data_IF_135008575578
#
_entry.id   IF_135008575578
#
_cell.length_a   1.000
_cell.length_b   1.000
_cell.length_c   1.000
_cell.angle_alpha   90.00
_cell.angle_beta   90.00
_cell.angle_gamma   90.00
#
_symmetry.space_group_name_H-M   'P 1'
#
loop_
_entity.id
_entity.type
_entity.pdbx_description
1 polymer ?
#
# COMPACT_ATOMS: atom_id res chain seq x y z
N UNK A 1 -3.73 -11.66 -1.99
CA UNK A 1 -3.97 -11.49 -0.24
C UNK A 1 -5.33 -11.57 -0.45
N UNK A 2 -6.39 -11.99 0.57
CA UNK A 2 -7.23 -11.28 1.14
C UNK A 2 -8.04 -11.93 2.50
N UNK A 3 -8.57 -11.12 3.09
CA UNK A 3 -8.88 -11.25 3.95
C UNK A 3 -10.03 -12.34 4.05
N UNK A 4 -10.68 -13.17 5.02
CA UNK A 4 -11.52 -14.13 5.00
C UNK A 4 -11.86 -13.95 6.25
N UNK A 5 -13.57 -13.76 6.45
CA UNK A 5 -14.21 -14.05 7.76
C UNK A 5 -14.04 -15.05 8.34
N UNK A 6 -13.82 -15.42 9.27
CA UNK A 6 -14.14 -16.63 10.00
C UNK A 6 -13.94 -16.59 12.16
N UNK A 7 -14.76 -17.63 12.45
CA UNK A 7 -14.49 -17.84 13.80
C UNK A 7 -13.79 -19.08 14.47
N UNK A 8 -13.48 -18.75 15.37
CA UNK A 8 -12.32 -19.88 16.45
C UNK A 8 -13.25 -21.37 16.77
N UNK A 9 -13.28 -22.24 16.18
CA UNK A 9 -14.02 -23.38 16.56
C UNK A 9 -13.52 -23.43 18.49
N UNK A 10 -14.95 -23.53 18.95
CA UNK A 10 -14.85 -24.22 20.54
C UNK A 10 -13.61 -24.96 20.71
N UNK A 11 -13.18 -24.45 21.97
CA UNK A 11 -11.70 -25.59 22.85
C UNK A 11 -10.40 -25.46 22.02
N UNK A 12 -10.24 -24.42 20.80
CA UNK A 12 -9.21 -24.20 20.57
C UNK A 12 -8.04 -23.42 21.07
N UNK A 13 -7.27 -23.90 21.67
CA UNK A 13 -5.82 -22.82 22.03
C UNK A 13 -5.43 -21.71 21.82
N UNK A 14 -5.62 -21.00 22.42
CA UNK A 14 -5.33 -19.71 21.94
C UNK A 14 -3.52 -19.64 21.41
N UNK A 15 -2.92 -20.05 21.94
CA UNK A 15 -1.42 -20.36 21.66
C UNK A 15 -1.22 -20.88 20.76
N UNK A 16 -1.51 -21.88 20.80
CA UNK A 16 -1.88 -22.85 19.55
C UNK A 16 -2.21 -21.72 17.74
N UNK A 17 -2.95 -20.96 18.44
CA UNK A 17 -3.63 -20.18 16.99
C UNK A 17 -2.84 -19.29 16.74
N UNK A 18 -2.39 -18.43 17.78
CA UNK A 18 -1.27 -17.50 17.51
C UNK A 18 0.00 -17.59 16.81
N UNK A 19 0.52 -18.93 17.54
CA UNK A 19 1.59 -19.74 17.27
C UNK A 19 1.52 -19.95 15.16
N UNK A 20 0.20 -20.35 14.93
CA UNK A 20 0.01 -20.14 13.61
C UNK A 20 -0.21 -19.09 12.42
N UNK A 21 -0.69 -18.43 13.12
CA UNK A 21 -0.75 -16.70 12.77
C UNK A 21 0.39 -16.01 12.12
N UNK A 22 1.32 -16.20 13.25
CA UNK A 22 2.90 -15.81 13.29
C UNK A 22 3.55 -16.49 11.89
N UNK A 23 3.57 -17.40 12.03
CA UNK A 23 4.08 -18.65 11.24
C UNK A 23 3.68 -18.16 10.41
N UNK A 24 2.00 -18.69 9.62
CA UNK A 24 1.57 -17.96 8.38
C UNK A 24 1.77 -16.53 7.93
N UNK A 25 1.89 -15.52 8.61
CA UNK A 25 2.55 -14.07 8.24
C UNK A 25 3.70 -14.02 7.91
N UNK A 26 4.65 -14.41 8.30
CA UNK A 26 6.08 -14.68 8.04
C UNK A 26 6.34 -15.70 6.68
N UNK A 27 5.54 -16.48 6.76
CA UNK A 27 5.63 -17.71 5.56
C UNK A 27 5.00 -16.97 3.66
N UNK A 28 4.09 -15.93 4.28
CA UNK A 28 3.69 -15.21 3.34
C UNK A 28 4.69 -14.56 2.67
N UNK A 29 5.86 -13.69 3.84
CA UNK A 29 6.64 -12.77 3.37
C UNK A 29 7.56 -13.61 2.80
N UNK A 30 8.07 -14.65 3.11
CA UNK A 30 8.81 -15.79 2.50
C UNK A 30 8.23 -15.92 0.91
N UNK A 31 7.61 -16.34 0.70
CA UNK A 31 7.05 -16.83 -0.44
C UNK A 31 6.49 -16.19 -1.71
N UNK A 32 6.67 -14.82 -0.89
CA UNK A 32 6.23 -13.48 -1.73
C UNK A 32 4.76 -13.27 -1.94
N UNK A 33 4.18 -13.31 -1.15
CA UNK A 33 2.54 -13.15 -0.89
C UNK A 33 2.26 -11.99 -0.36
N UNK A 34 2.96 -11.68 0.22
CA UNK A 34 3.04 -10.16 0.97
C UNK A 34 4.09 -9.16 0.56
N UNK A 35 3.74 -7.75 0.20
CA UNK A 35 4.54 -6.68 0.27
C UNK A 35 5.61 -6.56 1.64
N UNK A 36 6.78 -6.39 1.14
CA UNK A 36 7.69 -6.92 2.02
C UNK A 36 7.63 -5.86 3.38
N UNK A 37 7.19 -6.51 4.94
CA UNK A 37 7.20 -5.56 5.77
C UNK A 37 8.56 -4.81 5.77
N UNK A 38 9.50 -3.83 6.10
CA UNK A 38 10.45 -2.98 5.93
C UNK A 38 11.55 -3.87 6.86
N UNK A 39 12.51 -4.23 6.51
CA UNK A 39 13.92 -4.45 7.18
C UNK A 39 14.24 -6.56 6.97
N UNK A 40 13.96 -7.51 6.36
CA UNK A 40 13.96 -8.64 6.08
C UNK A 40 14.67 -8.95 5.06
N UNK A 41 16.21 -9.81 4.98
CA UNK A 41 17.12 -9.89 4.15
C UNK A 41 16.58 -11.06 3.17
N UNK A 42 17.09 -11.13 2.15
CA UNK A 42 17.53 -12.03 0.82
C UNK A 42 16.35 -13.26 0.81
N UNK A 43 15.52 -13.03 -0.11
CA UNK A 43 14.12 -14.09 -0.80
C UNK A 43 14.99 -15.19 -1.37
N UNK A 44 14.82 -16.75 -1.59
CA UNK A 44 14.87 -17.07 -3.05
C UNK A 44 13.27 -17.70 -3.10
N UNK A 45 12.88 -17.48 -4.22
CA UNK A 45 11.36 -17.83 -4.50
C UNK A 45 11.50 -19.61 -4.91
N UNK A 46 12.62 -20.20 -4.55
CA UNK A 46 12.71 -21.58 -5.00
C UNK A 46 12.87 -22.15 -3.57
N UNK A 47 12.31 -21.82 -2.63
CA UNK A 47 11.84 -22.45 -0.93
C UNK A 47 10.76 -23.57 -1.43
N UNK A 48 10.85 -24.59 -1.96
CA UNK A 48 9.79 -25.87 -1.78
C UNK A 48 9.56 -26.25 -0.26
N UNK A 49 10.11 -25.90 0.71
CA UNK A 49 10.15 -25.93 1.90
C UNK A 49 9.52 -24.66 2.89
N UNK A 50 9.26 -23.77 2.21
CA UNK A 50 8.47 -22.65 2.78
C UNK A 50 7.39 -22.83 2.31
N UNK A 51 6.68 -22.93 1.11
CA UNK A 51 5.54 -23.64 0.37
C UNK A 51 4.86 -24.78 1.42
N UNK A 52 5.49 -25.82 1.31
CA UNK A 52 4.84 -26.76 2.15
C UNK A 52 4.70 -26.60 3.42
N UNK A 53 5.44 -26.01 3.68
CA UNK A 53 4.87 -25.12 5.35
C UNK A 53 4.01 -24.21 5.65
N UNK A 54 3.83 -23.20 4.44
CA UNK A 54 2.62 -22.43 4.71
C UNK A 54 1.93 -23.38 4.28
N UNK A 55 1.35 -24.45 3.23
CA UNK A 55 0.36 -25.44 2.92
C UNK A 55 0.09 -25.90 4.55
N UNK A 56 0.72 -26.48 5.31
CA UNK A 56 0.83 -26.95 6.29
C UNK A 56 -0.15 -25.99 7.35
N UNK A 57 0.50 -25.15 7.53
CA UNK A 57 -0.40 -23.69 8.16
C UNK A 57 -1.47 -23.70 8.24
N UNK A 58 -1.77 -23.52 7.08
CA UNK A 58 -3.05 -23.45 6.25
C UNK A 58 -4.09 -24.29 6.18
N UNK A 59 -3.96 -25.75 6.14
CA UNK A 59 -4.44 -26.76 6.44
C UNK A 59 -4.69 -26.88 7.91
N UNK A 60 -3.93 -26.83 9.07
CA UNK A 60 -4.63 -26.54 10.47
C UNK A 60 -5.17 -25.33 10.72
N UNK A 61 -4.99 -24.44 10.02
CA UNK A 61 -5.97 -22.89 10.15
C UNK A 61 -7.47 -23.28 9.77
N UNK A 62 -7.59 -24.46 8.83
CA UNK A 62 -8.89 -24.48 8.09
C UNK A 62 -9.73 -25.60 9.25
N UNK A 63 -8.46 -26.73 10.06
CA UNK A 63 -9.03 -27.26 10.78
C UNK A 63 -9.73 -26.52 12.16
N UNK A 64 -8.92 -25.60 12.54
CA UNK A 64 -9.20 -25.08 13.80
C UNK A 64 -10.62 -23.67 13.78
N UNK A 65 -11.01 -23.49 12.63
CA UNK A 65 -11.51 -22.02 12.19
C UNK A 65 -12.39 -22.01 11.24
N UNK A 66 -14.23 -21.72 11.85
CA UNK A 66 -14.94 -22.07 10.59
C UNK A 66 -15.18 -20.51 10.37
N UNK A 67 -14.82 -20.90 8.47
CA UNK A 67 -14.27 -19.73 7.42
C UNK A 67 -15.71 -19.47 6.42
N UNK A 68 -15.62 -18.33 6.51
CA UNK A 68 -16.60 -17.79 5.69
C UNK A 68 -16.31 -17.47 3.95
N UNK A 69 -16.14 -18.50 3.80
CA UNK A 69 -15.68 -18.58 2.38
C UNK A 69 -16.15 -18.19 1.38
N UNK A 70 -18.18 -17.52 0.94
CA UNK A 70 -18.69 -16.80 0.60
C UNK A 70 -18.12 -15.21 0.23
N UNK A 71 -17.17 -14.41 1.00
CA UNK A 71 -17.24 -13.54 1.84
C UNK A 71 -15.89 -12.86 1.65
N UNK A 72 -15.01 -13.85 1.18
CA UNK A 72 -13.33 -12.92 0.98
C UNK A 72 -13.42 -11.41 0.61
N UNK A 73 -12.55 -10.36 1.25
CA UNK A 73 -12.37 -9.57 0.63
C UNK A 73 -10.72 -8.54 0.16
N UNK A 74 -10.30 -8.20 -0.60
CA UNK A 74 -9.10 -7.62 -0.92
C UNK A 74 -8.17 -6.97 0.22
N UNK A 75 -7.46 -7.54 0.97
CA UNK A 75 -6.48 -6.24 2.05
C UNK A 75 -6.23 -5.38 1.67
N UNK A 76 -6.02 -5.02 0.30
CA UNK A 76 -5.79 -3.45 -0.77
C UNK A 76 -6.91 -2.45 -0.14
N UNK A 77 -7.94 -3.20 -0.05
CA UNK A 77 -9.30 -2.20 0.53
C UNK A 77 -8.86 -1.12 1.67
N UNK A 78 -7.93 -1.74 2.53
CA UNK A 78 -7.00 -0.94 3.58
C UNK A 78 -5.80 -0.77 3.39
N UNK A 79 -4.79 -1.91 2.81
CA UNK A 79 -3.88 -1.87 2.75
C UNK A 79 -3.02 -0.73 1.88
N UNK A 80 -3.86 -0.62 0.78
CA UNK A 80 -3.13 0.33 0.11
C UNK A 80 -4.32 1.77 -0.12
N UNK A 81 -4.58 2.08 0.84
CA UNK A 81 -5.69 2.82 0.28
C UNK A 81 -5.20 3.83 0.93
N UNK A 82 -4.97 4.99 -0.27
CA UNK A 82 -4.19 6.09 0.79
C UNK A 82 -5.00 7.46 1.47
N UNK A 83 -6.57 6.84 1.64
CA UNK A 83 -6.98 7.61 2.64
C UNK A 83 -6.55 7.44 3.95
N UNK A 84 -6.39 5.83 4.58
CA UNK A 84 -5.78 5.87 5.72
C UNK A 84 -4.12 5.53 6.06
N UNK A 85 -4.09 6.44 7.14
CA UNK A 85 -3.17 6.23 7.98
C UNK A 85 -1.87 5.54 7.55
N UNK A 86 -0.38 5.22 7.61
CA UNK A 86 0.13 4.32 6.97
C UNK A 86 0.43 3.82 8.13
N UNK A 87 0.48 3.76 9.14
CA UNK A 87 -0.04 2.39 10.34
C UNK A 87 -0.60 1.59 10.45
N UNK A 88 -2.01 2.11 9.91
CA UNK A 88 -3.32 1.47 9.61
C UNK A 88 -3.36 0.63 8.20
N UNK A 89 -2.53 0.96 7.58
CA UNK A 89 -2.57 0.22 6.09
C UNK A 89 -1.27 -1.06 6.59
N UNK A 90 -0.19 -0.51 6.72
CA UNK A 90 0.71 -1.93 6.96
C UNK A 90 -0.07 -2.84 7.85
N UNK A 91 -0.43 -2.47 9.31
CA UNK A 91 -1.89 -3.30 9.70
C UNK A 91 -2.70 -4.34 9.33
N UNK A 92 -3.14 -3.87 7.77
CA UNK A 92 -4.33 -4.54 7.30
C UNK A 92 -3.34 -5.70 6.53
N UNK A 93 -2.22 -5.47 6.75
CA UNK A 93 -1.74 -6.68 6.21
C UNK A 93 -1.41 -8.03 6.98
N UNK A 94 -2.31 -8.11 8.03
CA UNK A 94 -2.13 -9.33 9.18
C UNK A 94 -3.80 -9.87 9.26
N UNK A 95 -3.17 -10.97 9.81
CA UNK A 95 -4.44 -11.67 10.17
C UNK A 95 -5.25 -11.03 11.19
N UNK A 96 -6.33 -10.37 11.69
CA UNK A 96 -6.94 -9.78 12.39
C UNK A 96 -8.08 -10.78 13.66
N UNK A 97 -7.26 -11.18 14.77
CA UNK A 97 -8.46 -11.78 15.87
C UNK A 97 -9.42 -11.24 15.78
N UNK A 98 -10.29 -12.29 16.75
CA UNK A 98 -11.85 -11.42 16.65
C UNK A 98 -12.04 -9.93 17.17
N UNK A 99 -11.17 -10.03 18.66
CA UNK A 99 -10.72 -8.38 19.10
C UNK A 99 -9.89 -7.49 18.47
N UNK A 100 -9.10 -7.72 17.89
CA UNK A 100 -8.26 -7.06 16.98
C UNK A 100 -9.40 -6.39 15.73
N UNK A 101 -9.98 -7.43 15.13
CA UNK A 101 -10.80 -6.99 13.82
C UNK A 101 -11.91 -5.89 14.31
N UNK A 102 -12.32 -6.31 15.85
CA UNK A 102 -13.36 -5.30 16.34
C UNK A 102 -12.68 -3.57 16.19
N UNK A 103 -11.79 -3.63 17.06
CA UNK A 103 -11.33 -2.43 17.41
C UNK A 103 -10.56 -1.65 15.83
N UNK A 104 -9.67 -2.60 15.05
CA UNK A 104 -9.73 -2.08 13.55
C UNK A 104 -10.66 -1.60 12.86
N UNK A 105 -12.12 -2.25 12.91
CA UNK A 105 -12.91 -2.00 12.16
C UNK A 105 -13.90 -0.80 12.89
N UNK A 106 -14.24 -0.29 13.93
CA UNK A 106 -14.35 0.60 14.27
C UNK A 106 -13.90 2.33 14.34
N UNK A 107 -12.39 1.76 14.46
CA UNK A 107 -11.35 2.76 14.21
C UNK A 107 -11.50 3.32 12.52
N UNK A 108 -11.10 2.20 11.47
CA UNK A 108 -11.09 2.60 10.72
C UNK A 108 -12.33 3.32 9.72
N UNK A 109 -13.99 2.58 10.70
CA UNK A 109 -14.80 3.29 10.10
C UNK A 109 -15.17 4.57 10.84
N UNK A 110 -14.76 4.81 11.90
CA UNK A 110 -14.88 5.96 12.63
C UNK A 110 -14.08 7.08 11.81
N UNK A 111 -12.63 6.96 11.47
CA UNK A 111 -11.64 7.55 10.75
C UNK A 111 -12.47 7.86 9.16
N UNK A 112 -12.99 7.24 8.49
CA UNK A 112 -13.48 7.07 7.65
C UNK A 112 -15.11 7.94 7.43
N UNK A 113 -15.89 7.71 8.11
CA UNK A 113 -16.45 8.83 8.30
C UNK A 113 -16.63 10.11 8.66
N UNK A 114 -15.70 10.48 9.50
CA UNK A 114 -14.42 11.26 9.74
C UNK A 114 -14.37 12.46 8.45
N UNK A 115 -13.95 12.00 7.93
CA UNK A 115 -13.08 11.89 6.31
C UNK A 115 -14.08 12.39 5.61
N UNK A 116 -15.29 11.52 5.36
CA UNK A 116 -16.89 12.22 4.87
C UNK A 116 -17.05 13.54 5.82
N UNK A 117 -17.17 13.90 6.72
CA UNK A 117 -17.06 14.62 7.14
C UNK A 117 -16.66 16.11 7.02
N UNK A 118 -15.64 15.85 6.56
CA UNK A 118 -14.43 17.01 5.95
C UNK A 118 -13.78 17.56 7.45
N UNK A 119 -13.47 16.08 8.39
CA UNK A 119 -12.50 16.85 9.42
C UNK A 119 -11.46 15.97 8.95
N UNK A 120 -10.06 16.68 9.86
CA UNK A 120 -8.75 16.21 9.86
C UNK A 120 -7.99 17.27 8.18
N UNK A 121 -8.51 17.80 7.91
CA UNK A 121 -8.13 18.49 6.59
C UNK A 121 -6.64 18.36 6.43
N UNK A 122 -5.86 19.20 7.77
CA UNK A 122 -4.58 19.14 7.84
C UNK A 122 -3.79 18.44 7.72
N UNK A 123 -3.81 17.11 8.94
CA UNK A 123 -3.40 15.97 8.52
C UNK A 123 -4.05 14.99 7.27
N UNK A 124 -5.26 14.99 6.41
CA UNK A 124 -4.90 14.42 5.45
C UNK A 124 -4.20 15.34 4.70
N UNK A 125 -3.93 16.26 4.65
CA UNK A 125 -3.01 17.00 3.46
C UNK A 125 -1.53 16.28 3.57
N UNK A 126 -1.15 16.29 5.03
CA UNK A 126 0.25 15.68 5.48
C UNK A 126 -0.04 14.59 4.93
N UNK A 127 -0.82 13.57 4.52
CA UNK A 127 -0.89 12.37 4.29
C UNK A 127 -0.92 12.10 2.87
N UNK A 128 -1.00 12.98 2.32
CA UNK A 128 -1.51 12.96 0.96
C UNK A 128 -0.10 13.53 0.18
N UNK A 129 0.76 14.51 1.13
CA UNK A 129 2.02 15.04 0.59
C UNK A 129 2.74 14.07 0.85
N UNK A 130 2.89 13.16 2.21
CA UNK A 130 3.42 11.73 2.25
C UNK A 130 3.29 10.77 0.95
N UNK A 131 1.99 10.28 1.23
CA UNK A 131 1.61 9.64 -0.21
C UNK A 131 2.31 9.92 -1.82
N UNK A 132 2.56 11.25 -2.20
CA UNK A 132 2.93 11.40 -3.24
C UNK A 132 4.34 11.58 -3.63
N UNK A 133 5.02 11.84 -2.51
CA UNK A 133 6.42 12.16 -2.32
C UNK A 133 6.86 10.70 -2.63
N UNK A 134 6.35 9.81 -1.99
CA UNK A 134 6.41 8.47 -2.25
C UNK A 134 6.40 7.36 -3.56
N UNK A 135 5.26 7.99 -3.99
CA UNK A 135 5.21 7.95 -5.46
C UNK A 135 6.03 8.20 -6.61
N UNK A 136 6.39 9.51 -6.11
CA UNK A 136 6.91 10.80 -6.74
C UNK A 136 8.80 9.79 -6.82
N UNK A 137 8.97 9.58 -6.17
CA UNK A 137 10.50 8.73 -5.26
C UNK A 137 10.57 7.44 -6.24
N UNK A 138 9.31 6.67 -6.28
CA UNK A 138 9.32 5.43 -6.91
C UNK A 138 9.31 5.30 -8.39
N UNK A 139 7.95 6.43 -8.94
CA UNK A 139 8.40 6.50 -10.66
C UNK A 139 9.58 7.06 -10.83
N UNK A 140 10.53 8.12 -10.39
CA UNK A 140 11.52 8.25 -10.80
C UNK A 140 12.64 7.35 -10.78
N UNK A 141 12.69 6.59 -9.75
CA UNK A 141 13.83 5.26 -9.54
C UNK A 141 13.26 4.14 -11.02
N UNK A 142 11.91 4.10 -11.07
CA UNK A 142 11.75 3.37 -11.67
C UNK A 142 12.35 3.10 -13.65
N UNK A 143 12.02 5.13 -13.78
CA UNK A 143 12.54 5.50 -14.63
C UNK A 143 13.85 5.65 -14.72
N UNK A 144 14.73 6.18 -13.55
CA UNK A 144 16.16 6.51 -14.00
C UNK A 144 17.02 4.98 -14.31
N UNK A 145 16.16 3.60 -13.62
CA UNK A 145 16.66 2.28 -13.83
C UNK A 145 15.82 1.80 -15.51
N UNK A 146 15.20 2.32 -15.97
CA UNK A 146 15.05 2.21 -17.47
C UNK A 146 15.70 3.39 -18.45
N UNK A 147 15.95 3.84 -17.74
CA UNK A 147 17.38 4.90 -18.43
C UNK A 147 18.48 4.10 -18.62
N UNK A 148 18.66 3.86 -17.33
CA UNK A 148 20.15 3.05 -17.22
C UNK A 148 20.46 1.99 -18.17
N UNK A 149 18.91 0.96 -18.26
CA UNK A 149 18.98 0.03 -19.02
C UNK A 149 19.63 0.15 -20.53
N UNK A 150 19.37 1.53 -20.58
CA UNK A 150 19.38 1.82 -22.40
C UNK A 150 20.67 1.86 -22.47
N UNK A 151 21.92 2.21 -21.77
CA UNK A 151 22.83 2.29 -21.90
C UNK A 151 23.86 1.77 -22.51
N UNK A 152 23.79 0.46 -22.34
CA UNK A 152 24.52 -1.08 -23.24
C UNK A 152 24.15 -1.27 -24.79
N UNK A 153 22.48 -0.89 -24.93
CA UNK A 153 21.44 -0.70 -25.77
C UNK A 153 22.03 -0.41 -26.76
N UNK A 154 22.72 -0.83 -28.23
CA UNK A 154 23.28 -0.24 -28.88
C UNK A 154 21.76 -0.46 -30.20
N UNK A 155 20.82 0.04 -30.64
CA UNK A 155 19.76 0.52 -31.86
C UNK A 155 19.65 1.65 -32.20
N UNK A 156 19.13 1.41 -33.55
CA UNK A 156 18.85 2.44 -34.68
C UNK A 156 17.99 3.75 -33.73
N UNK A 157 17.31 3.64 -32.84
CA UNK A 157 16.34 4.15 -32.10
C UNK A 157 17.48 4.80 -30.70
N UNK A 158 18.08 3.95 -29.99
CA UNK A 158 18.63 4.29 -28.91
C UNK A 158 20.11 5.57 -29.53
N UNK A 159 20.57 5.40 -30.61
CA UNK A 159 21.50 6.35 -31.47
C UNK A 159 20.99 7.70 -31.97
N UNK A 160 19.40 7.51 -32.31
CA UNK A 160 19.14 8.92 -31.95
C UNK A 160 19.17 10.53 -31.22
N UNK A 161 19.60 11.21 -31.66
CA UNK A 161 19.68 12.56 -30.74
C UNK A 161 18.49 12.83 -29.69
N UNK A 162 17.47 13.02 -30.35
CA UNK A 162 16.06 13.18 -29.28
C UNK A 162 16.02 12.13 -28.12
N UNK A 163 16.33 10.69 -28.35
CA UNK A 163 16.20 9.96 -26.95
C UNK A 163 17.50 10.08 -26.40
N UNK A 164 19.10 10.36 -27.03
CA UNK A 164 19.89 10.32 -25.89
C UNK A 164 19.78 11.58 -24.99
N UNK A 165 19.19 13.26 -26.11
CA UNK A 165 18.90 14.09 -24.59
C UNK A 165 17.76 13.83 -23.64
N UNK A 166 16.86 13.02 -24.35
CA UNK A 166 15.48 12.62 -23.36
C UNK A 166 16.41 11.30 -21.46
N UNK A 167 17.07 11.03 -22.36
CA UNK A 167 17.78 9.93 -21.22
C UNK A 167 18.82 10.73 -20.99
N UNK A 168 19.64 11.67 -20.97
CA UNK A 168 19.99 12.98 -19.73
C UNK A 168 19.32 13.58 -19.13
N UNK A 169 18.24 14.54 -19.86
CA UNK A 169 16.97 14.75 -18.75
C UNK A 169 16.51 13.61 -17.63
N UNK A 170 16.75 12.63 -17.69
CA UNK A 170 16.11 11.67 -16.82
C UNK A 170 17.45 11.94 -15.63
N UNK A 171 18.33 11.76 -16.28
CA UNK A 171 19.55 11.36 -14.73
C UNK A 171 19.85 13.07 -14.69
N UNK A 172 19.05 13.93 -15.58
CA UNK A 172 19.55 15.46 -14.68
C UNK A 172 18.57 16.10 -13.91
N UNK A 173 17.58 14.93 -13.63
CA UNK A 173 16.42 15.14 -12.48
C UNK A 173 17.29 15.12 -11.07
N UNK A 174 16.55 16.21 -10.17
CA UNK A 174 16.85 16.08 -8.85
C UNK A 174 16.50 15.22 -7.99
N UNK A 175 17.03 15.35 -6.92
CA UNK A 175 16.28 14.12 -6.05
C UNK A 175 15.25 14.54 -5.55
N UNK A 176 13.90 13.34 -5.46
CA UNK A 176 12.44 13.55 -4.83
C UNK A 176 12.42 14.33 -3.88
N UNK A 177 11.71 15.44 -3.78
CA UNK A 177 11.92 16.22 -1.79
C UNK A 177 10.92 14.82 -1.21
N UNK A 178 11.47 15.08 -0.15
CA UNK A 178 11.31 14.24 0.86
C UNK A 178 10.20 14.69 1.82
N UNK A 179 9.16 14.13 2.02
CA UNK A 179 8.18 14.49 2.99
C UNK A 179 8.07 13.65 4.31
N UNK A 180 8.35 14.18 5.20
CA UNK A 180 7.58 13.50 6.91
C UNK A 180 6.68 12.54 6.49
N UNK A 181 6.73 11.47 8.01
CA UNK A 181 5.95 11.06 8.19
C UNK A 181 4.56 11.85 8.27
N UNK A 182 3.43 11.62 8.22
CA UNK A 182 2.31 12.32 9.08
C UNK A 182 1.83 12.47 10.28
N UNK A 183 2.50 11.27 10.93
CA UNK A 183 2.04 11.51 12.32
C UNK A 183 1.45 10.35 13.12
N UNK A 184 0.68 10.48 13.58
CA UNK A 184 -0.31 10.34 14.43
C UNK A 184 -1.62 11.02 14.04
N UNK A 185 -2.81 10.20 14.07
CA UNK A 185 -3.98 10.70 13.90
C UNK A 185 -4.14 12.07 15.12
N UNK A 186 -4.45 13.29 14.36
CA UNK A 186 -5.16 14.00 15.89
C UNK A 186 -6.51 13.65 16.15
N UNK A 187 -6.71 14.08 18.07
CA UNK A 187 -7.85 14.39 17.92
C UNK A 187 -8.91 15.14 16.87
N UNK A 188 -9.81 14.98 16.43
CA UNK A 188 -10.94 16.12 15.22
C UNK A 188 -10.08 17.52 16.12
N UNK A 189 -10.15 18.10 17.31
CA UNK A 189 -10.74 19.69 17.28
C UNK A 189 -9.12 19.76 17.75
N UNK A 190 -8.27 19.22 17.51
CA UNK A 190 -7.18 19.77 17.49
C UNK A 190 -5.88 19.14 16.34
N UNK A 191 -6.75 19.22 15.17
CA UNK A 191 -5.97 19.30 13.85
C UNK A 191 -5.64 20.95 13.51
N UNK A 192 -4.29 20.83 13.54
CA UNK A 192 -3.50 22.37 13.17
C UNK A 192 -2.75 22.29 12.19
N UNK A 193 -2.45 23.08 11.37
CA UNK A 193 -0.87 23.20 10.34
C UNK A 193 0.30 22.95 11.03
N UNK A 194 0.70 21.84 10.28
CA UNK A 194 2.22 21.72 10.90
C UNK A 194 3.05 22.97 9.91
N UNK A 195 4.17 23.28 10.50
CA UNK A 195 4.91 24.58 9.76
C UNK A 195 5.68 23.77 8.82
N UNK A 196 5.57 23.99 7.81
CA UNK A 196 6.59 23.90 5.95
C UNK A 196 5.35 22.71 5.53
N UNK A 197 3.83 22.98 6.03
CA UNK A 197 2.94 22.14 5.57
C UNK A 197 3.17 21.84 3.69
N UNK A 198 2.31 23.51 3.24
CA UNK A 198 2.42 24.17 2.06
C UNK A 198 3.07 24.07 1.20
N UNK A 199 4.81 24.43 1.66
CA UNK A 199 5.80 24.73 1.26
C UNK A 199 5.97 22.98 0.84
N UNK A 200 6.09 22.01 1.30
CA UNK A 200 6.59 20.69 1.35
C UNK A 200 5.10 19.93 0.44
N UNK A 201 4.24 20.41 0.10
CA UNK A 201 3.30 19.93 -1.01
C UNK A 201 3.51 20.82 -2.12
N UNK A 202 3.77 22.18 -2.24
CA UNK A 202 4.01 22.69 -3.70
C UNK A 202 5.23 22.28 -4.10
N UNK A 203 6.57 21.83 -3.50
CA UNK A 203 7.61 21.17 -3.88
C UNK A 203 7.19 20.15 -4.29
N UNK A 204 6.38 19.09 -3.81
CA UNK A 204 6.36 17.86 -4.13
C UNK A 204 5.15 17.88 -5.79
N UNK A 205 4.33 18.39 -5.32
CA UNK A 205 3.11 18.66 -6.89
C UNK A 205 4.36 19.22 -7.91
N UNK A 206 5.32 20.44 -7.35
CA UNK A 206 6.13 21.17 -8.71
C UNK A 206 7.13 20.19 -9.36
N UNK A 207 7.58 18.92 -8.15
CA UNK A 207 8.63 17.75 -8.93
C UNK A 207 7.54 16.41 -9.73
N UNK A 208 6.41 16.56 -9.06
CA UNK A 208 5.37 15.49 -9.57
C UNK A 208 5.39 16.37 -11.48
N UNK A 209 4.92 17.24 -11.27
CA UNK A 209 4.49 17.98 -12.60
C UNK A 209 6.19 17.92 -13.85
N UNK A 210 7.41 18.19 -13.10
CA UNK A 210 8.67 18.24 -13.92
C UNK A 210 8.46 16.61 -14.15
N UNK A 211 8.74 15.97 -13.35
CA UNK A 211 9.01 14.42 -13.35
C UNK A 211 8.08 13.87 -14.35
N UNK A 212 6.52 13.85 -14.37
CA UNK A 212 5.94 13.88 -15.69
C UNK A 212 5.98 14.47 -16.70
N UNK A 213 6.35 15.50 -16.98
CA UNK A 213 7.51 16.00 -18.50
C UNK A 213 8.46 15.43 -18.98
N UNK A 214 8.90 14.94 -18.20
CA UNK A 214 10.70 14.03 -18.53
C UNK A 214 10.06 12.76 -18.86
N UNK A 215 9.14 12.29 -17.92
CA UNK A 215 8.67 10.66 -18.55
C UNK A 215 8.04 10.64 -19.89
N UNK A 216 7.23 11.89 -19.91
CA UNK A 216 6.30 11.75 -21.46
C UNK A 216 7.58 11.93 -22.48
N UNK A 217 8.52 12.53 -22.83
CA UNK A 217 9.52 12.56 -23.54
C UNK A 217 10.45 11.72 -23.70
N UNK A 218 11.10 11.00 -22.39
CA UNK A 218 11.46 9.67 -22.73
C UNK A 218 10.74 9.05 -23.11
N UNK A 219 9.22 8.12 -22.90
CA UNK A 219 9.03 7.34 -23.39
C UNK A 219 8.43 7.91 -24.76
N UNK A 220 8.17 8.78 -25.42
CA UNK A 220 7.91 8.78 -26.60
C UNK A 220 9.00 8.87 -27.41
N UNK A 221 10.66 8.92 -27.50
CA UNK A 221 11.40 8.34 -27.82
C UNK A 221 11.93 7.29 -27.29
N UNK A 222 11.54 6.58 -26.49
CA UNK A 222 12.37 5.46 -26.40
C UNK A 222 11.48 3.98 -26.95
N UNK A 223 12.41 2.98 -26.38
CA UNK A 223 11.87 1.87 -27.14
C UNK A 223 10.74 1.37 -26.11
N UNK A 224 10.04 0.14 -26.91
CA UNK A 224 8.70 -0.13 -26.26
C UNK A 224 8.95 -1.06 -24.71
N UNK A 225 10.07 -1.61 -24.87
CA UNK A 225 10.51 -2.51 -23.27
C UNK A 225 10.68 -1.57 -22.68
N UNK A 226 10.95 -0.34 -22.38
CA UNK A 226 11.94 0.68 -21.77
C UNK A 226 10.65 1.78 -21.54
N UNK A 227 9.36 1.52 -21.80
CA UNK A 227 8.55 2.31 -21.60
C UNK A 227 7.52 2.26 -19.90
N UNK A 228 7.25 3.28 -19.07
CA UNK A 228 6.58 3.46 -18.23
C UNK A 228 5.28 3.43 -18.58
N UNK A 229 4.45 3.04 -17.46
CA UNK A 229 3.23 3.40 -17.86
C UNK A 229 2.72 4.43 -16.76
N UNK A 230 2.87 4.45 -15.56
CA UNK A 230 2.62 4.78 -14.39
C UNK A 230 3.15 6.29 -14.35
N UNK A 231 2.17 7.54 -14.20
CA UNK A 231 2.35 8.44 -13.95
C UNK A 231 2.31 9.12 -12.90
N UNK A 232 2.99 10.16 -12.49
CA UNK A 232 2.75 10.76 -10.39
C UNK A 232 1.27 11.63 -10.85
N UNK A 233 0.43 11.55 -10.04
CA UNK A 233 -0.88 12.01 -9.99
C UNK A 233 -1.21 12.75 -8.70
N UNK A 234 -1.19 14.04 -9.10
CA UNK A 234 -1.22 15.00 -7.92
C UNK A 234 -2.85 14.82 -8.00
N UNK A 235 -3.35 14.08 -7.02
CA UNK A 235 -5.12 13.58 -6.41
C UNK A 235 -5.35 14.74 -6.54
N UNK A 236 -6.65 14.53 -6.60
CA UNK A 236 -7.73 15.73 -5.99
C UNK A 236 -7.96 15.74 -4.43
N UNK A 237 -8.57 16.51 -3.68
CA UNK A 237 -9.32 16.48 -2.13
C UNK A 237 -10.40 15.51 -2.81
N UNK A 238 -10.18 14.39 -2.42
CA UNK A 238 -11.61 13.14 -2.13
C UNK A 238 -12.61 13.54 -1.09
N UNK A 239 -12.19 14.69 -0.20
CA UNK A 239 -13.35 15.24 1.04
C UNK A 239 -14.23 15.13 0.36
N UNK A 240 -15.25 14.31 1.20
CA UNK A 240 -16.57 14.16 1.30
C UNK A 240 -17.26 12.92 0.27
N UNK A 241 -16.47 12.58 -0.88
CA UNK A 241 -16.49 11.22 -1.41
C UNK A 241 -16.55 10.13 -0.94
N UNK A 242 -17.86 9.09 -1.09
CA UNK A 242 -17.59 8.04 -0.38
C UNK A 242 -16.99 7.50 -1.31
N UNK A 243 -16.03 6.27 -0.84
CA UNK A 243 -15.61 5.09 -1.42
C UNK A 243 -16.95 3.31 -1.37
N UNK A 244 -16.93 3.55 -2.86
CA UNK A 244 -18.11 2.37 -2.80
C UNK A 244 -18.03 1.27 -2.55
N UNK A 245 -16.57 1.13 -2.84
CA UNK A 245 -15.75 -0.05 -2.15
C UNK A 245 -15.78 -0.43 -0.39
N UNK A 246 -14.85 0.95 -0.07
CA UNK A 246 -14.92 1.04 1.45
C UNK A 246 -16.78 0.76 2.41
N UNK A 247 -17.56 1.62 1.51
CA UNK A 247 -18.56 1.25 2.19
C UNK A 247 -19.09 -0.69 1.78
N UNK A 248 -18.85 -0.62 0.64
CA UNK A 248 -19.06 -1.97 0.74
C UNK A 248 -18.34 -3.69 1.90
N UNK A 249 -17.25 -2.66 1.98
CA UNK A 249 -16.16 -3.67 2.96
C UNK A 249 -17.06 -3.38 4.30
N UNK A 250 -17.08 -2.45 4.99
CA UNK A 250 -17.62 -1.83 6.18
C UNK A 250 -18.79 -2.72 6.46
N UNK A 251 -20.24 -2.82 5.02
CA UNK A 251 -21.40 -3.19 4.92
C UNK A 251 -21.42 -4.47 5.11
N UNK A 252 -20.43 -5.18 4.69
CA UNK A 252 -20.39 -6.92 4.36
C UNK A 252 -19.61 -7.26 5.82
N UNK A 253 -18.64 -6.66 5.98
CA UNK A 253 -17.80 -7.25 6.97
C UNK A 253 -18.08 -6.93 8.67
N UNK A 254 -18.68 -5.77 8.74
CA UNK A 254 -18.63 -4.93 10.40
C UNK A 254 -19.80 -6.17 10.81
N UNK A 255 -20.62 -6.57 10.57
CA UNK A 255 -21.65 -7.34 11.08
C UNK A 255 -21.28 -8.84 11.63
N UNK A 256 -20.40 -9.08 10.32
CA UNK A 256 -19.58 -10.40 11.17
C UNK A 256 -18.37 -10.33 12.27
N UNK A 257 -18.12 -9.33 12.11
CA UNK A 257 -16.55 -8.47 12.83
C UNK A 257 -17.82 -8.84 14.55
N UNK A 258 -19.08 -7.75 14.21
CA UNK A 258 -19.57 -7.82 15.79
C UNK A 258 -19.92 -8.85 16.39
N UNK A 259 -20.67 -9.72 15.32
CA UNK A 259 -20.73 -11.29 15.67
C UNK A 259 -19.73 -12.64 16.52
N UNK A 260 -18.58 -11.82 15.77
CA UNK A 260 -17.23 -12.46 16.94
C UNK A 260 -16.30 -13.18 15.35
N UNK A 261 -16.54 -12.78 14.31
CA UNK A 261 -15.32 -13.31 13.61
C UNK A 261 -13.81 -12.87 13.64
N UNK A 262 -13.08 -13.17 13.21
CA UNK A 262 -11.64 -12.54 13.00
C UNK A 262 -11.57 -12.09 11.33
N UNK A 263 -10.79 -11.77 10.84
CA UNK A 263 -9.83 -11.41 9.44
C UNK A 263 -8.68 -12.06 9.11
N UNK A 264 -8.96 -13.08 8.51
CA UNK A 264 -7.55 -13.88 8.51
C UNK A 264 -7.50 -14.05 6.92
N UNK A 265 -6.20 -14.06 7.05
CA UNK A 265 -5.30 -13.56 5.43
C UNK A 265 -5.38 -15.04 5.02
N UNK A 266 -5.74 -14.99 3.40
CA UNK A 266 -5.80 -16.50 3.21
C UNK A 266 -5.10 -15.86 1.48
#
# INVERSE_FOLDING_TARGET
MDWVPARVRDGVDEGVLEGLIREQARLYVVTGHAERLVGEDRYDPDDVTARQRLRAVMDRLEELLDITWDRPWRVSVIGRNPRFPPQWRDAAWSTLTPAAAREAMTRWRRWYDDCLAGRHGHYRRRLRTWNLAHEVADIQRELVDAAAATLDVDTPRTRRPEFRRARHEVFALADPPQAPPPGQVPAADDDRPHPGQEESWEAVVRHAGRLGEVLRQFNRTAPKGCRLARRPEAGDDESGTADPWLEEFFNRHGPLVEDGHGLYLW
#
